data_IF_583645890436
#
_entry.id   IF_583645890436
#
_cell.length_a   1.000
_cell.length_b   1.000
_cell.length_c   1.000
_cell.angle_alpha   90.00
_cell.angle_beta   90.00
_cell.angle_gamma   90.00
#
_symmetry.space_group_name_H-M   'P 1'
#
loop_
_entity.id
_entity.type
_entity.pdbx_description
1 polymer ?
#
# COMPACT_ATOMS: atom_id res chain seq x y z
N UNK A 1 0.96 -11.94 18.39
CA UNK A 1 0.82 -11.11 19.53
C UNK A 1 -0.04 -10.27 18.58
N UNK A 2 -0.81 -9.36 19.27
CA UNK A 2 -1.77 -8.16 18.45
C UNK A 2 -1.13 -7.29 18.36
N UNK A 3 -1.53 -6.43 16.76
CA UNK A 3 -0.76 -5.22 16.51
C UNK A 3 -0.97 -4.33 17.75
N UNK A 4 -0.15 -3.37 17.47
CA UNK A 4 -0.40 -1.82 18.46
C UNK A 4 -1.57 -1.08 17.47
N UNK A 5 -2.47 -0.67 18.60
CA UNK A 5 -4.18 -0.47 18.12
C UNK A 5 -3.44 0.93 17.46
N UNK A 6 -2.40 1.54 17.32
CA UNK A 6 -2.30 2.78 16.22
C UNK A 6 -1.69 2.72 14.82
N UNK A 7 -1.10 1.40 14.90
CA UNK A 7 -0.97 0.73 13.51
C UNK A 7 -2.10 0.28 13.23
N UNK A 8 -3.16 -0.40 13.28
CA UNK A 8 -3.79 -1.47 13.14
C UNK A 8 -4.90 0.36 12.54
N UNK A 9 -5.15 1.06 13.59
CA UNK A 9 -5.60 2.19 12.91
C UNK A 9 -5.54 2.77 11.77
N UNK A 10 -4.58 3.63 11.52
CA UNK A 10 -3.51 3.50 10.20
C UNK A 10 -3.73 2.89 9.13
N UNK A 11 -3.54 1.38 9.43
CA UNK A 11 -3.89 0.46 8.24
C UNK A 11 -5.38 0.51 7.82
N UNK A 12 -6.12 1.23 9.18
CA UNK A 12 -7.61 0.63 8.68
C UNK A 12 -7.80 1.85 7.69
N UNK A 13 -7.47 3.12 8.24
CA UNK A 13 -7.29 4.68 7.09
C UNK A 13 -6.67 4.38 5.86
N UNK A 14 -5.44 3.63 5.57
CA UNK A 14 -5.06 3.69 4.38
C UNK A 14 -5.97 2.66 3.28
N UNK A 15 -6.52 1.35 4.68
CA UNK A 15 -7.14 0.45 3.57
C UNK A 15 -8.40 1.04 3.11
N UNK A 16 -9.47 2.12 3.77
CA UNK A 16 -10.44 2.34 3.62
C UNK A 16 -10.10 3.61 1.99
N UNK A 17 -8.88 4.74 2.51
CA UNK A 17 -8.82 5.08 1.44
C UNK A 17 -8.13 4.56 -0.37
N UNK A 18 -7.56 3.44 -0.12
CA UNK A 18 -7.39 2.71 -1.18
C UNK A 18 -8.71 1.94 -1.84
N UNK A 19 -9.85 1.30 -0.47
CA UNK A 19 -11.18 0.94 -1.52
C UNK A 19 -11.94 1.90 -1.94
N UNK A 20 -11.72 3.24 -1.44
CA UNK A 20 -12.29 4.23 -2.03
C UNK A 20 -11.70 4.91 -3.61
N UNK A 21 -10.91 4.06 -3.93
CA UNK A 21 -10.72 4.83 -5.18
C UNK A 21 -11.57 3.65 -6.64
N UNK A 22 -11.37 4.51 -7.75
CA UNK A 22 -12.31 4.34 -8.64
C UNK A 22 -12.46 3.06 -9.08
N UNK A 23 -13.14 1.86 -9.23
CA UNK A 23 -13.25 0.87 -9.86
C UNK A 23 -12.18 -0.06 -8.54
N UNK A 24 -11.72 0.12 -7.41
CA UNK A 24 -10.91 -0.71 -6.64
C UNK A 24 -12.22 -1.51 -5.65
N UNK A 25 -11.65 -2.84 -5.98
CA UNK A 25 -12.13 -4.00 -4.82
C UNK A 25 -11.27 -4.96 -4.39
N UNK A 26 -11.68 -5.24 -2.90
CA UNK A 26 -10.47 -5.91 -2.08
C UNK A 26 -10.78 -7.42 -2.41
N UNK A 27 -9.88 -8.13 -2.63
CA UNK A 27 -9.32 -9.21 -2.22
C UNK A 27 -8.71 -9.85 -1.11
N UNK A 28 -8.76 -11.10 -1.22
CA UNK A 28 -8.11 -12.14 -0.03
C UNK A 28 -6.98 -13.20 -0.56
N UNK A 29 -6.35 -12.94 -1.76
CA UNK A 29 -5.68 -14.16 -2.10
C UNK A 29 -4.47 -14.53 -0.74
N UNK A 30 -4.81 -16.05 -0.51
CA UNK A 30 -3.85 -16.59 0.75
C UNK A 30 -4.05 -15.92 1.91
N UNK A 31 -5.26 -15.12 1.98
CA UNK A 31 -5.88 -14.82 3.52
C UNK A 31 -5.01 -13.24 3.38
N UNK A 32 -4.17 -12.95 2.54
CA UNK A 32 -4.40 -11.22 2.64
C UNK A 32 -5.01 -10.51 2.08
N UNK A 33 -5.15 -9.33 3.04
CA UNK A 33 -6.24 -8.02 1.99
C UNK A 33 -5.04 -7.23 0.96
N UNK A 34 -5.75 -7.11 -0.27
CA UNK A 34 -5.29 -6.30 -1.23
C UNK A 34 -6.14 -5.86 -2.03
N UNK A 35 -6.25 -4.75 -2.74
CA UNK A 35 -6.51 -3.75 -3.28
C UNK A 35 -6.55 -3.51 -5.17
N UNK A 36 -7.64 -4.13 -5.54
CA UNK A 36 -6.96 -4.28 -7.28
C UNK A 36 -8.23 -3.45 -7.54
N UNK A 37 -7.30 -2.92 -8.92
CA UNK A 37 -8.16 -2.05 -10.03
C UNK A 37 -8.14 -2.65 -11.21
N UNK A 38 -9.07 -3.06 -11.86
CA UNK A 38 -9.28 -3.59 -13.86
C UNK A 38 -8.13 -4.86 -13.24
N UNK A 39 -8.46 -5.65 -12.36
CA UNK A 39 -7.74 -6.87 -12.12
C UNK A 39 -6.92 -7.23 -11.63
N UNK A 40 -6.09 -6.01 -11.28
CA UNK A 40 -4.96 -5.84 -11.10
C UNK A 40 -4.24 -5.18 -9.70
N UNK A 41 -3.78 -5.76 -8.53
CA UNK A 41 -3.59 -5.05 -7.31
C UNK A 41 -2.49 -3.64 -7.30
N UNK A 42 -2.74 -2.68 -6.88
CA UNK A 42 -2.42 -1.62 -6.86
C UNK A 42 -1.96 -1.37 -4.92
N UNK A 43 -2.43 -1.77 -4.15
CA UNK A 43 -1.39 -2.48 -2.63
C UNK A 43 -1.96 -3.29 -2.41
N UNK A 44 -0.84 -3.83 -1.62
CA UNK A 44 -1.06 -5.20 -0.63
C UNK A 44 -0.90 -4.48 0.90
N UNK A 45 -2.03 -4.92 1.39
CA UNK A 45 -2.10 -4.53 2.66
C UNK A 45 -2.21 -5.45 3.74
N UNK A 46 -1.33 -5.57 3.96
CA UNK A 46 -0.74 -6.90 5.03
C UNK A 46 -1.47 -6.85 6.02
N UNK A 47 -2.04 -7.95 6.73
CA UNK A 47 -2.88 -7.88 7.75
C UNK A 47 -2.16 -8.11 9.21
N UNK A 48 -0.82 -8.61 9.23
CA UNK A 48 -0.24 -8.94 10.67
C UNK A 48 -0.16 -10.19 11.07
N UNK A 49 -0.64 -10.98 10.20
CA UNK A 49 -1.36 -12.47 10.19
C UNK A 49 -0.11 -13.65 9.88
N UNK A 50 -0.17 -14.54 10.75
CA UNK A 50 0.89 -15.48 10.03
C UNK A 50 2.54 -15.61 10.03
N UNK A 51 2.83 -14.43 11.39
CA UNK A 51 4.08 -14.40 11.47
C UNK A 51 4.63 -12.91 11.03
N UNK A 52 3.76 -12.46 9.73
CA UNK A 52 3.98 -11.11 8.91
C UNK A 52 3.55 -9.76 9.31
N UNK A 53 4.23 -8.91 9.98
CA UNK A 53 3.97 -7.77 10.30
C UNK A 53 2.79 -7.06 9.78
N UNK A 54 2.41 -6.17 10.75
CA UNK A 54 1.00 -5.53 9.49
C UNK A 54 1.80 -4.39 8.84
N UNK A 55 1.34 -4.19 7.75
CA UNK A 55 2.07 -2.93 6.46
C UNK A 55 1.47 -3.22 5.66
N UNK A 56 2.45 -2.21 4.70
CA UNK A 56 1.22 -1.51 3.59
C UNK A 56 2.68 -1.92 2.46
N UNK A 57 1.93 -2.22 1.28
CA UNK A 57 3.55 -2.78 -0.12
C UNK A 57 2.62 -2.27 -1.64
N UNK A 58 3.12 -1.27 -1.48
CA UNK A 58 2.94 -0.02 -3.15
C UNK A 58 3.88 -0.16 -4.04
N UNK A 59 3.35 0.07 -5.21
CA UNK A 59 4.16 0.24 -6.43
C UNK A 59 4.68 2.32 -6.62
N UNK A 60 5.83 2.61 -6.19
CA UNK A 60 6.29 3.86 -6.75
C UNK A 60 7.38 3.76 -7.68
N UNK A 61 7.13 4.71 -8.85
CA UNK A 61 7.89 5.11 -9.98
C UNK A 61 8.52 6.11 -9.83
N UNK A 62 7.74 7.16 -9.06
CA UNK A 62 9.02 8.31 -8.83
C UNK A 62 10.06 8.31 -8.08
N UNK A 63 11.44 8.48 -8.44
CA UNK A 63 12.52 8.10 -7.88
C UNK A 63 12.48 8.55 -6.27
N UNK A 64 12.28 10.15 -6.04
CA UNK A 64 11.76 10.38 -5.22
C UNK A 64 11.19 9.91 -3.77
N UNK A 65 9.86 9.33 -4.24
CA UNK A 65 9.15 8.83 -3.27
C UNK A 65 9.86 7.56 -2.99
N UNK A 66 10.23 6.98 -3.79
CA UNK A 66 10.23 5.29 -3.91
C UNK A 66 11.93 5.39 -2.55
N UNK A 67 12.69 6.53 -3.01
CA UNK A 67 13.90 6.46 -2.00
C UNK A 67 13.35 6.43 -0.45
N UNK A 68 12.20 8.02 -0.48
CA UNK A 68 11.92 8.14 0.81
C UNK A 68 11.14 7.24 1.51
N UNK A 69 10.51 5.90 1.02
CA UNK A 69 9.37 4.85 1.09
C UNK A 69 10.59 3.90 1.80
N UNK A 70 11.92 3.59 1.14
CA UNK A 70 12.76 2.60 1.54
C UNK A 70 13.77 3.56 2.86
N UNK A 71 13.49 4.95 3.21
CA UNK A 71 14.06 5.25 4.61
C UNK A 71 13.27 4.94 5.91
N UNK A 72 11.62 4.44 5.43
CA UNK A 72 11.28 4.41 6.82
C UNK A 72 11.56 2.97 7.54
N UNK A 73 11.36 2.92 9.03
CA UNK A 73 12.45 1.75 9.77
C UNK A 73 11.10 0.89 9.21
N UNK A 74 12.04 -0.36 8.94
CA UNK A 74 11.69 -1.96 8.36
C UNK A 74 11.74 -1.49 6.82
N UNK A 75 11.51 -0.79 6.45
CA UNK A 75 11.23 -0.65 5.02
C UNK A 75 12.04 -1.57 3.60
N UNK A 76 11.89 -2.50 2.91
CA UNK A 76 12.84 -2.57 2.32
C UNK A 76 11.77 -3.34 0.67
N UNK A 77 12.76 -3.52 -0.17
CA UNK A 77 11.89 -3.91 -1.82
C UNK A 77 11.48 -4.79 -1.29
N UNK A 78 9.93 -5.42 -2.10
CA UNK A 78 9.00 -6.06 -2.25
C UNK A 78 9.86 -7.54 -2.70
N UNK A 79 9.54 -8.44 -1.54
CA UNK A 79 10.33 -9.88 -2.35
C UNK A 79 9.97 -10.43 -3.71
N UNK A 80 9.93 -12.20 -4.07
CA UNK A 80 9.39 -12.44 -5.21
C UNK A 80 10.01 -11.39 -6.45
N UNK A 81 10.98 -10.70 -6.67
CA UNK A 81 11.44 -9.90 -7.99
C UNK A 81 10.46 -8.59 -7.97
N UNK A 82 9.41 -8.26 -7.25
CA UNK A 82 8.06 -7.24 -6.92
C UNK A 82 9.48 -5.86 -7.10
N UNK A 83 10.25 -6.08 -6.03
CA UNK A 83 11.30 -5.04 -6.02
C UNK A 83 11.60 -4.29 -7.46
N UNK A 84 12.53 -4.86 -8.39
CA UNK A 84 12.71 -4.77 -9.27
C UNK A 84 11.58 -3.74 -10.42
N UNK A 85 10.13 -3.92 -9.73
CA UNK A 85 9.30 -2.98 -10.55
C UNK A 85 9.03 -1.46 -9.87
N UNK A 86 9.68 -1.63 -8.64
CA UNK A 86 9.77 -0.47 -7.80
C UNK A 86 8.24 -0.53 -6.25
N UNK A 87 8.00 -2.00 -6.17
CA UNK A 87 7.40 -2.39 -5.35
C UNK A 87 8.00 -2.07 -3.81
N UNK A 88 7.51 -1.48 -2.75
CA UNK A 88 8.62 -0.93 -1.55
C UNK A 88 7.45 -2.12 -0.52
N UNK A 89 7.81 -2.71 0.04
CA UNK A 89 7.24 -3.21 1.35
C UNK A 89 7.34 -2.25 3.29
N UNK A 90 6.43 -1.10 3.54
CA UNK A 90 6.31 -0.66 4.79
C UNK A 90 5.65 -1.15 5.61
N UNK A 91 6.46 -1.24 6.46
CA UNK A 91 5.68 -2.14 7.86
C UNK A 91 5.09 -0.87 8.59
N UNK A 92 4.09 -1.11 9.32
CA UNK A 92 3.24 -0.13 10.14
C UNK A 92 3.20 -0.16 11.73
N UNK A 93 3.92 -1.35 12.19
CA UNK A 93 4.32 -1.26 13.67
C UNK A 93 5.58 -0.54 14.03
N UNK A 94 6.33 -0.31 13.18
CA UNK A 94 7.88 0.08 13.32
C UNK A 94 7.75 1.44 14.33
N UNK A 95 8.45 1.44 15.36
CA UNK A 95 8.75 2.90 15.61
C UNK A 95 9.11 3.85 14.76
N UNK A 96 8.69 4.83 14.55
CA UNK A 96 9.01 5.83 13.30
C UNK A 96 8.36 5.76 11.94
N UNK A 97 7.22 4.58 11.90
CA UNK A 97 6.66 4.54 10.87
C UNK A 97 5.64 5.49 10.44
N UNK A 98 5.56 5.41 8.77
CA UNK A 98 4.86 6.98 8.05
C UNK A 98 3.77 7.32 8.59
N UNK A 99 3.17 8.27 8.60
CA UNK A 99 1.99 8.95 8.84
C UNK A 99 0.56 8.76 8.06
N UNK A 100 -0.42 8.04 8.49
CA UNK A 100 -1.20 7.21 7.26
C UNK A 100 -1.37 8.39 5.87
N UNK A 101 -1.44 9.66 6.16
CA UNK A 101 -1.45 10.61 5.53
C UNK A 101 -0.37 10.73 4.18
N UNK A 102 0.41 10.14 4.42
CA UNK A 102 2.09 9.93 3.65
C UNK A 102 1.82 8.54 3.10
N UNK A 103 1.24 7.26 3.81
CA UNK A 103 0.84 6.48 3.28
C UNK A 103 0.05 5.98 2.13
N UNK A 104 -1.43 6.71 2.56
CA UNK A 104 -2.31 7.19 1.07
C UNK A 104 -1.69 8.07 0.38
N UNK A 105 -0.50 8.99 0.16
CA UNK A 105 -0.34 9.60 -0.94
C UNK A 105 0.62 8.85 -1.42
N UNK A 106 1.11 7.87 -0.88
CA UNK A 106 1.70 6.26 -1.85
C UNK A 106 0.92 5.46 -2.25
N UNK A 107 -0.17 5.53 -1.67
CA UNK A 107 -0.99 4.07 -2.47
C UNK A 107 -1.57 4.93 -3.46
N UNK A 108 -2.22 5.81 -3.52
CA UNK A 108 -2.76 6.87 -5.08
C UNK A 108 -1.55 6.91 -5.96
N UNK A 109 0.19 6.98 -5.34
CA UNK A 109 0.41 6.86 -6.53
C UNK A 109 0.40 5.69 -7.07
N UNK A 110 0.46 4.44 -6.46
CA UNK A 110 0.41 3.11 -7.27
C UNK A 110 -0.71 2.59 -7.59
N UNK A 111 -1.80 3.61 -7.56
CA UNK A 111 -2.95 3.42 -8.22
C UNK A 111 -2.80 4.05 -9.27
N UNK A 112 -2.26 5.21 -9.51
CA UNK A 112 -1.87 5.72 -11.20
C UNK A 112 -1.05 4.91 -11.58
N UNK A 113 -0.28 4.38 -11.12
CA UNK A 113 0.87 3.87 -11.88
C UNK A 113 0.20 2.67 -13.01
N UNK A 114 -1.13 2.22 -11.58
CA UNK A 114 -1.82 0.55 -12.21
C UNK A 114 -3.02 0.66 -12.77
N UNK A 115 -3.83 1.64 -12.86
CA UNK A 115 -5.04 2.31 -13.42
C UNK A 115 -5.10 2.49 -14.83
N UNK A 116 -6.17 1.83 -15.69
CA UNK A 116 -6.63 2.82 -16.81
C UNK A 116 -6.64 4.17 -16.85
N UNK A 117 -6.38 4.58 -17.96
CA UNK A 117 -6.71 5.98 -17.91
C UNK A 117 -7.98 7.05 -17.51
N UNK A 118 -8.67 5.82 -17.83
CA UNK A 118 -10.44 6.36 -17.65
C UNK A 118 -10.35 6.36 -16.06
N UNK A 119 -10.05 5.42 -15.42
CA UNK A 119 -10.25 5.40 -13.96
C UNK A 119 -9.49 6.43 -13.16
N UNK A 120 -8.14 7.03 -13.78
CA UNK A 120 -7.64 8.09 -13.13
C UNK A 120 -8.35 9.11 -13.73
N UNK A 121 -8.85 9.52 -14.61
CA UNK A 121 -9.43 10.66 -15.50
C UNK A 121 -10.46 10.72 -14.06
N UNK A 122 -11.49 9.60 -13.58
CA UNK A 122 -12.45 9.90 -12.57
C UNK A 122 -11.86 10.39 -11.37
N UNK A 123 -10.89 9.53 -11.06
CA UNK A 123 -10.05 10.11 -9.48
C UNK A 123 -9.84 11.27 -9.91
N UNK A 124 -9.82 12.04 -10.73
CA UNK A 124 -8.95 13.44 -10.95
C UNK A 124 -10.08 14.65 -10.65
N UNK A 125 -11.57 13.84 -11.70
CA UNK A 125 -12.62 14.50 -11.39
C UNK A 125 -13.18 14.80 -9.90
N UNK A 126 -13.21 14.26 -8.73
CA UNK A 126 -13.54 14.01 -7.60
C UNK A 126 -13.02 15.75 -6.87
#
# INVERSE_FOLDING_TARGET
MAAPKNALKKWEKVRDFALGMPGAVEEFPWGESVAKVNKKVFVFLGVGDGGYPLGVTVKLKDDEAHAHALTCPGAEPAGYGLGKAGWVRVPLEEKGAPAAELLCDWVEESYRVIAPKRLIAELDAQ
#
